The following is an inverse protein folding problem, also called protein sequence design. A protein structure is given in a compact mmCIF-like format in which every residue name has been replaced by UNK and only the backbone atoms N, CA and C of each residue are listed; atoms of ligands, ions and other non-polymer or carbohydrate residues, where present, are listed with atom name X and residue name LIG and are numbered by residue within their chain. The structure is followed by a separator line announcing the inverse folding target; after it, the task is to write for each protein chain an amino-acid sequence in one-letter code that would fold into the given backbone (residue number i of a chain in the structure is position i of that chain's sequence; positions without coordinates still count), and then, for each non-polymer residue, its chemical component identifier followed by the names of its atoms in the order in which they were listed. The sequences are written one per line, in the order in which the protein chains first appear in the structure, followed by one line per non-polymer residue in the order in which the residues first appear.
data_IF_895147006950
#
_entry.id   IF_895147006950
#
_cell.length_a   1.000
_cell.length_b   1.000
_cell.length_c   1.000
_cell.angle_alpha   90.00
_cell.angle_beta   90.00
_cell.angle_gamma   90.00
#
_symmetry.space_group_name_H-M   'P 1'
#
loop_
_entity.id
_entity.type
_entity.pdbx_description
1 polymer ?
#
# COMPACT_ATOMS: atom_id res chain seq x y z
N UNK A 1 20.15 -9.32 6.94
CA UNK A 1 19.43 -8.83 5.72
C UNK A 1 19.02 -7.29 6.25
N UNK A 2 19.57 -6.57 5.75
CA UNK A 2 19.55 -4.49 5.72
C UNK A 2 18.26 -4.40 4.99
N UNK A 3 17.61 -4.30 5.11
CA UNK A 3 16.09 -3.47 4.51
C UNK A 3 16.30 -2.03 4.42
N UNK A 4 15.84 -1.67 3.45
CA UNK A 4 15.76 0.30 3.14
C UNK A 4 14.22 0.34 3.05
N UNK A 5 13.38 1.61 3.91
CA UNK A 5 11.89 1.65 3.54
C UNK A 5 12.52 2.92 2.82
N UNK A 6 11.62 2.80 1.21
CA UNK A 6 11.47 3.98 0.23
C UNK A 6 9.81 3.93 0.06
N UNK A 7 9.57 5.06 -0.48
CA UNK A 7 8.18 5.57 -0.50
C UNK A 7 7.85 4.75 -2.12
N UNK A 8 6.61 4.72 -2.21
CA UNK A 8 5.88 4.25 -3.58
C UNK A 8 5.70 5.54 -4.44
N UNK A 9 6.91 5.88 -5.64
CA UNK A 9 6.77 6.70 -6.47
C UNK A 9 6.75 6.18 -7.72
N UNK A 10 7.35 7.65 -8.59
CA UNK A 10 7.66 7.33 -10.03
C UNK A 10 9.07 6.68 -10.11
N UNK A 11 10.13 6.67 -8.66
CA UNK A 11 11.13 6.34 -9.04
C UNK A 11 11.73 4.94 -8.22
N UNK A 12 10.47 4.48 -7.61
CA UNK A 12 10.43 3.12 -7.26
C UNK A 12 9.60 2.27 -7.64
N UNK A 13 8.93 2.93 -8.60
CA UNK A 13 7.51 1.92 -9.38
C UNK A 13 8.42 0.91 -10.22
N UNK A 14 9.11 0.75 -10.78
CA UNK A 14 9.91 -0.79 -11.14
C UNK A 14 10.05 -1.77 -10.44
N UNK A 15 10.13 -1.57 -8.77
CA UNK A 15 10.45 -2.37 -8.02
C UNK A 15 8.91 -2.47 -7.21
N UNK A 16 8.19 -1.93 -7.56
CA UNK A 16 7.03 -2.39 -6.75
C UNK A 16 6.23 -3.09 -8.01
N UNK A 17 6.41 -2.83 -9.18
CA UNK A 17 5.50 -4.10 -10.12
C UNK A 17 6.50 -4.86 -10.64
N UNK A 18 7.61 -5.27 -10.53
CA UNK A 18 8.31 -6.48 -10.42
C UNK A 18 8.10 -7.61 -9.67
N UNK A 19 7.68 -6.73 -8.46
CA UNK A 19 7.02 -7.41 -7.05
C UNK A 19 6.09 -8.37 -7.20
N UNK A 20 4.79 -6.96 -7.89
CA UNK A 20 3.45 -7.65 -8.40
C UNK A 20 3.34 -8.43 -9.48
N UNK A 21 4.11 -8.43 -10.36
CA UNK A 21 4.32 -9.12 -11.18
C UNK A 21 4.99 -10.53 -10.92
N UNK A 22 6.08 -11.23 -10.13
CA UNK A 22 6.56 -12.07 -9.79
C UNK A 22 5.80 -13.18 -8.90
N UNK A 23 4.71 -12.08 -8.44
CA UNK A 23 3.64 -13.19 -7.68
C UNK A 23 2.31 -13.37 -8.21
N UNK A 24 2.33 -13.17 -9.39
CA UNK A 24 1.06 -13.27 -10.41
C UNK A 24 -0.02 -11.91 -10.50
N UNK A 25 0.44 -11.22 -9.89
CA UNK A 25 -0.52 -10.50 -9.40
C UNK A 25 -1.35 -10.81 -7.84
N UNK A 26 -1.77 -9.84 -6.81
CA UNK A 26 -1.52 -10.08 -5.66
C UNK A 26 -3.02 -10.32 -4.98
N UNK A 27 -3.26 -11.47 -4.37
CA UNK A 27 -4.17 -11.47 -3.93
C UNK A 27 -5.15 -11.72 -5.35
N UNK A 28 -5.38 -12.49 -6.23
CA UNK A 28 -5.82 -13.16 -7.81
C UNK A 28 -5.99 -11.83 -8.48
N UNK A 29 -4.83 -11.49 -8.93
CA UNK A 29 -4.44 -10.28 -10.03
C UNK A 29 -4.65 -8.49 -9.38
N UNK A 30 -4.10 -8.90 -8.01
CA UNK A 30 -4.51 -7.13 -7.72
C UNK A 30 -3.09 -6.57 -7.66
N UNK A 31 -3.02 -4.98 -8.21
CA UNK A 31 -1.92 -4.24 -8.01
C UNK A 31 -2.07 -2.89 -6.70
N UNK A 32 -3.01 -3.54 -5.71
CA UNK A 32 -2.84 -2.95 -4.33
C UNK A 32 -3.99 -1.72 -4.90
N UNK A 33 -5.07 -1.80 -5.75
CA UNK A 33 -5.82 -0.95 -5.75
C UNK A 33 -7.37 -1.25 -5.29
N UNK A 34 -7.12 -2.21 -4.78
CA UNK A 34 -8.66 -2.79 -3.61
C UNK A 34 -9.37 -1.67 -2.62
N UNK A 35 -8.54 -0.62 -2.39
CA UNK A 35 -8.65 0.33 -1.77
C UNK A 35 -9.32 1.56 -2.05
N UNK A 36 -8.99 2.12 -3.40
CA UNK A 36 -8.79 2.73 -4.31
C UNK A 36 -10.47 2.81 -5.30
N UNK A 37 -11.11 3.81 -5.34
CA UNK A 37 -12.43 4.16 -6.08
C UNK A 37 -12.61 2.67 -7.27
N UNK A 38 -11.29 3.29 -7.96
CA UNK A 38 -11.29 2.31 -9.01
C UNK A 38 -11.82 1.25 -9.15
N UNK A 39 -11.62 0.12 -8.04
CA UNK A 39 -11.50 -1.20 -7.62
C UNK A 39 -13.41 -1.55 -7.73
N UNK A 40 -13.21 -2.95 -8.95
CA UNK A 40 -14.57 -3.23 -9.40
C UNK A 40 -15.21 -2.72 -10.59
N UNK A 41 -14.33 -1.50 -10.82
CA UNK A 41 -14.48 -0.95 -12.81
C UNK A 41 -14.55 -1.90 -14.03
N UNK A 42 -15.49 -2.05 -14.75
CA UNK A 42 -15.61 -3.20 -15.47
C UNK A 42 -14.43 -2.75 -16.82
N UNK A 43 -13.63 -3.16 -17.13
CA UNK A 43 -12.51 -3.21 -18.17
C UNK A 43 -11.19 -2.32 -18.09
N UNK A 44 -11.44 -1.93 -16.36
CA UNK A 44 -9.93 -1.02 -16.51
C UNK A 44 -8.53 -2.13 -16.24
N UNK A 45 -7.43 -1.58 -16.22
CA UNK A 45 -6.87 -2.33 -16.52
C UNK A 45 -6.08 -1.77 -14.83
N UNK A 46 -5.89 -2.67 -13.89
CA UNK A 46 -5.47 -2.29 -12.51
C UNK A 46 -4.12 -2.22 -12.43
N UNK A 47 -3.02 -2.25 -13.48
CA UNK A 47 -1.57 -1.73 -13.33
C UNK A 47 -1.83 -0.72 -13.79
N UNK A 48 -2.52 -0.39 -14.80
CA UNK A 48 -2.46 1.01 -15.23
C UNK A 48 -2.77 1.97 -14.34
N UNK A 49 -3.84 1.74 -13.89
CA UNK A 49 -4.81 2.66 -12.76
C UNK A 49 -3.48 2.83 -11.96
N UNK A 50 -3.05 1.69 -11.38
CA UNK A 50 -2.08 2.43 -10.21
C UNK A 50 -1.15 2.64 -10.47
N UNK A 51 -0.50 2.30 -12.04
CA UNK A 51 0.98 2.90 -12.24
C UNK A 51 0.47 4.84 -12.86
N UNK A 52 -0.37 5.22 -13.14
CA UNK A 52 -1.28 6.12 -13.02
C UNK A 52 -1.09 6.95 -11.85
N UNK A 53 -2.16 6.31 -10.82
CA UNK A 53 -1.85 6.96 -9.60
C UNK A 53 -0.61 7.01 -8.88
N UNK A 54 0.12 6.38 -8.89
CA UNK A 54 1.74 6.49 -8.05
C UNK A 54 2.51 7.36 -9.13
N UNK A 55 2.35 7.53 -9.88
CA UNK A 55 3.20 8.75 -11.37
C UNK A 55 2.44 10.39 -10.76
N UNK A 56 0.95 10.31 -10.39
CA UNK A 56 0.74 11.77 -10.15
C UNK A 56 0.37 12.05 -8.48
N UNK A 57 1.29 10.77 -7.87
CA UNK A 57 1.26 11.05 -6.35
C UNK A 57 -0.25 11.01 -5.97
N UNK A 58 -1.08 10.09 -6.55
CA UNK A 58 -2.41 9.69 -5.59
C UNK A 58 -2.53 8.10 -5.19
N UNK A 59 -1.14 7.65 -4.65
CA UNK A 59 -1.32 6.36 -4.28
C UNK A 59 -0.21 6.14 -3.50
N UNK A 60 0.02 6.22 -2.18
CA UNK A 60 1.16 6.11 -1.37
C UNK A 60 1.15 4.46 -0.85
N UNK A 61 2.78 4.01 -0.24
CA UNK A 61 2.83 2.88 -0.07
C UNK A 61 4.58 3.23 0.56
N UNK A 62 4.61 2.36 1.94
CA UNK A 62 5.92 2.32 1.90
C UNK A 62 7.01 0.81 1.86
N UNK A 63 7.44 0.71 0.58
CA UNK A 63 8.32 -0.24 0.23
C UNK A 63 9.63 -0.77 0.97
N UNK A 64 9.28 -2.23 1.04
CA UNK A 64 10.34 -2.77 2.04
C UNK A 64 11.92 -3.42 1.03
N UNK A 65 12.87 -2.81 0.66
CA UNK A 65 14.00 -2.70 -0.69
C UNK A 65 15.12 -3.37 0.24
N UNK A 66 15.47 -4.68 -0.37
CA UNK A 66 16.65 -5.16 -0.14
C UNK A 66 17.86 -4.86 -0.73
N UNK A 67 19.03 -5.60 -0.22
CA UNK A 67 20.55 -4.69 -0.84
C UNK A 67 20.70 -4.94 -2.19
N UNK A 68 19.89 -5.75 -3.12
CA UNK A 68 19.92 -5.71 -4.56
C UNK A 68 18.74 -4.78 -4.76
N UNK A 69 18.09 -4.13 -4.36
CA UNK A 69 17.45 -3.06 -4.78
C UNK A 69 16.08 -3.95 -5.12
N UNK A 70 15.61 -5.02 -4.69
CA UNK A 70 14.38 -5.47 -4.89
C UNK A 70 13.49 -5.18 -3.83
N UNK A 71 12.04 -4.99 -4.23
CA UNK A 71 10.76 -4.66 -3.28
C UNK A 71 10.45 -6.52 -2.91
N UNK A 72 10.61 -6.42 -1.52
CA UNK A 72 10.23 -7.58 -0.59
C UNK A 72 8.72 -7.48 -0.13
N UNK A 73 8.42 -6.48 -0.28
CA UNK A 73 7.22 -6.38 0.78
C UNK A 73 6.44 -4.72 0.67
N UNK A 74 5.08 -4.25 0.83
CA UNK A 74 5.01 -2.87 0.93
C UNK A 74 3.71 -2.75 1.97
N UNK A 75 3.82 -1.53 3.09
CA UNK A 75 2.43 -1.26 3.87
C UNK A 75 1.47 -0.17 2.71
N UNK A 76 0.51 -0.49 2.23
CA UNK A 76 0.00 1.14 1.91
C UNK A 76 -0.99 1.93 2.69
N UNK A 77 -0.31 3.22 2.37
CA UNK A 77 -1.27 4.09 3.22
C UNK A 77 -2.06 5.07 2.49
N UNK A 78 -2.62 5.99 2.78
CA UNK A 78 -3.39 7.39 2.58
C UNK A 78 -4.80 7.85 3.18
N UNK A 79 -4.94 8.83 2.60
CA UNK A 79 -6.16 9.40 3.14
C UNK A 79 -7.41 8.97 3.07
N UNK A 80 -8.28 9.04 3.92
CA UNK A 80 -9.71 8.65 3.52
C UNK A 80 -10.37 8.74 2.19
N UNK A 81 -9.96 10.15 1.56
CA UNK A 81 -9.99 10.76 0.15
C UNK A 81 -9.45 9.49 -0.95
N UNK A 82 -8.32 9.21 -0.39
CA UNK A 82 -7.71 8.10 -1.16
C UNK A 82 -7.77 6.65 -1.32
N UNK A 83 -7.97 6.61 0.31
CA UNK A 83 -8.57 5.32 0.50
C UNK A 83 -10.09 4.98 0.70
N UNK A 84 -11.34 5.30 0.05
CA UNK A 84 -12.37 5.19 0.92
C UNK A 84 -12.93 4.12 0.87
N UNK A 85 -12.44 2.93 0.09
CA UNK A 85 -13.20 1.98 0.11
C UNK A 85 -12.87 1.49 1.14
N UNK A 86 -13.22 0.58 2.60
CA UNK A 86 -12.77 -0.54 3.28
C UNK A 86 -13.56 -1.71 3.83
N UNK A 87 -13.33 -2.48 4.16
CA UNK A 87 -13.66 -4.26 4.33
C UNK A 87 -14.80 -3.64 5.15
N UNK A 88 -16.16 -4.19 5.40
CA UNK A 88 -17.34 -4.43 5.78
C UNK A 88 -17.70 -3.03 6.28
N UNK A 89 -17.53 -1.80 5.26
CA UNK A 89 -18.26 -0.54 5.50
C UNK A 89 -19.42 -0.67 6.20
N UNK A 90 -20.65 -0.88 5.64
CA UNK A 90 -22.03 -1.09 6.23
C UNK A 90 -21.90 -0.88 7.68
N UNK A 91 -20.86 -2.28 8.28
CA UNK A 91 -21.11 -2.51 9.67
C UNK A 91 -20.27 -1.10 10.42
N UNK A 92 -19.20 -0.72 9.68
CA UNK A 92 -18.25 0.43 10.28
C UNK A 92 -18.62 1.12 10.14
N UNK A 93 -19.57 2.32 9.71
CA UNK A 93 -20.57 3.10 9.52
C UNK A 93 -21.81 3.31 10.52
N UNK A 94 -21.64 2.14 11.16
CA UNK A 94 -23.13 2.16 12.26
C UNK A 94 -22.51 2.85 13.85
N UNK A 95 -21.07 2.90 14.07
CA UNK A 95 -20.37 3.09 15.23
C UNK A 95 -19.31 3.59 14.88
N UNK A 96 -18.91 4.73 14.03
CA UNK A 96 -17.49 4.53 13.15
C UNK A 96 -16.58 5.36 14.30
N UNK A 97 -15.76 5.08 14.46
CA UNK A 97 -14.76 5.61 15.30
C UNK A 97 -14.28 7.36 14.56
N UNK A 98 -13.61 8.38 14.94
CA UNK A 98 -13.14 9.50 15.00
C UNK A 98 -12.66 9.45 13.52
N UNK A 99 -12.80 10.33 12.81
CA UNK A 99 -12.33 10.10 11.07
C UNK A 99 -10.26 10.31 11.55
N UNK A 100 -9.80 9.54 10.93
CA UNK A 100 -8.75 9.24 10.48
C UNK A 100 -8.18 10.23 9.86
N UNK A 101 -6.63 11.02 9.81
CA UNK A 101 -5.75 11.82 8.99
C UNK A 101 -5.65 10.54 7.73
N UNK A 102 -5.53 9.46 8.56
CA UNK A 102 -4.49 8.58 7.35
C UNK A 102 -4.97 7.00 7.97
N UNK A 103 -5.01 6.31 6.84
CA UNK A 103 -4.98 4.79 6.96
C UNK A 103 -4.26 4.21 6.43
N UNK A 104 -4.13 2.93 6.83
CA UNK A 104 -3.49 1.83 6.46
C UNK A 104 -4.18 0.41 6.04
N UNK A 105 -4.39 0.35 4.93
CA UNK A 105 -5.11 -0.48 4.19
C UNK A 105 -4.63 -2.22 3.62
N UNK A 106 -3.35 -2.02 3.14
CA UNK A 106 -3.38 -3.29 2.48
C UNK A 106 -1.54 -3.09 2.99
N UNK A 107 -1.18 -4.51 3.47
CA UNK A 107 -0.32 -5.27 3.33
C UNK A 107 0.04 -6.35 2.61
N UNK A 108 1.48 -6.56 2.43
CA UNK A 108 1.68 -7.60 1.40
C UNK A 108 3.22 -7.80 1.56
N UNK A 109 3.70 -9.34 1.67
CA UNK A 109 5.03 -9.62 1.94
C UNK A 109 5.08 -10.90 1.22
N UNK A 110 6.32 -10.76 0.12
CA UNK A 110 7.03 -12.10 -0.73
C UNK A 110 6.98 -13.24 0.32
N UNK A 111 6.14 -14.11 -0.47
CA UNK A 111 6.00 -15.17 0.12
C UNK A 111 7.32 -16.19 0.46
N UNK A 112 8.41 -16.11 -0.43
CA UNK A 112 9.90 -16.20 -0.04
C UNK A 112 10.48 -15.68 1.05
N UNK A 113 10.24 -14.56 1.51
CA UNK A 113 10.51 -13.33 2.31
C UNK A 113 10.05 -13.47 3.60
N UNK A 114 8.65 -14.17 4.07
CA UNK A 114 7.71 -14.52 5.52
C UNK A 114 8.81 -14.66 6.53
N UNK A 115 8.35 -14.34 8.01
CA UNK A 115 9.18 -14.51 8.65
C UNK A 115 10.14 -13.78 9.16
N UNK A 116 10.78 -12.54 8.07
CA UNK A 116 12.26 -12.14 8.41
C UNK A 116 12.03 -10.38 8.84
N UNK A 117 10.48 -10.05 9.16
CA UNK A 117 10.52 -8.65 9.86
C UNK A 117 10.17 -7.91 8.72
N UNK A 118 9.83 -8.26 7.43
CA UNK A 118 9.34 -7.17 6.43
C UNK A 118 8.24 -6.26 6.54
N UNK A 119 7.23 -7.15 7.19
CA UNK A 119 5.73 -6.18 7.17
C UNK A 119 6.14 -5.48 8.65
N UNK A 120 6.56 -5.74 9.66
CA UNK A 120 6.84 -5.13 10.74
C UNK A 120 7.88 -3.46 9.89
N UNK A 121 8.95 -3.70 9.43
CA UNK A 121 9.20 -2.85 8.74
C UNK A 121 8.46 -1.83 7.39
N UNK A 122 8.15 -2.59 6.76
CA UNK A 122 6.91 -1.71 5.73
C UNK A 122 5.93 -0.84 7.01
N UNK A 123 5.35 -1.65 8.05
CA UNK A 123 4.38 -0.68 8.99
C UNK A 123 4.84 0.39 9.48
N UNK A 124 6.06 0.09 9.91
CA UNK A 124 7.14 0.99 10.46
C UNK A 124 7.25 2.53 9.41
N UNK A 125 7.69 1.94 8.37
CA UNK A 125 7.86 2.75 7.34
C UNK A 125 7.10 3.85 6.67
N UNK A 126 5.46 3.07 6.90
CA UNK A 126 4.11 3.60 6.79
C UNK A 126 4.35 4.45 7.60
N UNK A 127 4.43 4.32 9.04
CA UNK A 127 3.90 5.63 10.30
C UNK A 127 5.21 6.96 10.29
N UNK A 128 6.13 6.18 9.72
CA UNK A 128 7.07 7.89 9.46
C UNK A 128 6.99 8.14 8.17
N UNK A 129 6.86 7.81 7.15
CA UNK A 129 6.43 8.17 5.88
C UNK A 129 5.07 9.30 6.51
N UNK A 130 4.17 9.06 7.05
CA UNK A 130 3.28 9.47 7.16
C UNK A 130 3.51 10.95 8.25
N UNK A 131 4.49 10.40 9.68
CA UNK A 131 4.66 11.41 10.11
C UNK A 131 5.66 12.68 9.75
N UNK A 132 6.24 12.31 8.46
CA UNK A 132 7.07 13.46 7.53
C UNK A 132 5.87 13.86 6.99
N UNK A 133 4.53 13.67 6.43
CA UNK A 133 3.65 14.20 5.63
C UNK A 133 2.43 15.39 6.41
N UNK A 134 3.27 15.41 8.31
CA UNK A 134 2.37 16.00 8.72
C UNK A 134 1.77 15.50 9.50
N UNK A 135 2.03 13.96 10.09
CA UNK A 135 1.26 13.19 10.90
C UNK A 135 0.10 12.99 11.08
N UNK A 136 -0.55 12.93 12.40
CA UNK A 136 -2.26 12.78 12.63
C UNK A 136 -2.76 11.35 13.22
N UNK A 137 -3.98 11.20 13.17
CA UNK A 137 -4.59 9.87 13.32
C UNK A 137 -4.68 9.03 12.47
N UNK A 138 -4.04 7.77 13.08
CA UNK A 138 -3.45 6.65 11.55
C UNK A 138 -4.62 5.52 12.22
N UNK A 139 -5.50 5.31 11.44
CA UNK A 139 -6.50 4.35 11.46
C UNK A 139 -5.65 2.78 10.53
N UNK A 140 -5.38 1.38 11.06
CA UNK A 140 -5.45 0.75 10.26
C UNK A 140 -6.24 -0.68 10.60
N UNK A 141 -6.66 -0.98 9.12
CA UNK A 141 -8.04 -1.93 8.99
C UNK A 141 -7.57 -2.41 7.45
N UNK A 142 -6.39 -3.50 7.63
CA UNK A 142 -5.72 -4.27 6.48
C UNK A 142 -6.85 -5.27 5.30
#
# INVERSE_FOLDING_TARGET
MSYTIRPLDASTWDAFAELVVRNNGIFGGCWCIGYHPECGQKGISYRAVKEDRVRTGRAHAALVIDGDGAAQGWSQYGSPEELPNIKYKREYDKDAPPRPDWRITCFYVDKKHRGQGIARAALEGALDQIAHAGGGLVEVIP
#
